data_IF_992289241015
#
_entry.id   IF_992289241015
#
_cell.length_a   1.000
_cell.length_b   1.000
_cell.length_c   1.000
_cell.angle_alpha   90.00
_cell.angle_beta   90.00
_cell.angle_gamma   90.00
#
_symmetry.space_group_name_H-M   'P 1'
#
loop_
_entity.id
_entity.type
_entity.pdbx_description
1 polymer ?
#
# COMPACT_ATOMS: atom_id res chain seq x y z
N UNK A 1 -5.25 5.25 -23.98
CA UNK A 1 -5.53 4.51 -22.69
C UNK A 1 -3.91 4.90 -22.15
N UNK A 2 -3.52 5.85 -21.42
CA UNK A 2 -2.27 5.60 -20.82
C UNK A 2 -2.14 4.26 -19.89
N UNK A 3 -0.66 4.60 -19.59
CA UNK A 3 -0.78 3.20 -19.19
C UNK A 3 -0.71 2.94 -17.51
N UNK A 4 -1.24 4.19 -16.92
CA UNK A 4 -1.85 4.57 -15.56
C UNK A 4 -3.28 3.97 -15.48
N UNK A 5 -3.77 4.88 -16.75
CA UNK A 5 -5.31 4.49 -16.89
C UNK A 5 -5.62 3.46 -16.98
N UNK A 6 -4.92 2.20 -17.42
CA UNK A 6 -5.20 0.91 -17.80
C UNK A 6 -4.90 0.27 -16.83
N UNK A 7 -3.69 0.59 -15.66
CA UNK A 7 -3.33 0.06 -14.08
C UNK A 7 -4.81 0.53 -13.03
N UNK A 8 -5.02 1.82 -13.39
CA UNK A 8 -6.01 2.16 -12.35
C UNK A 8 -8.08 1.35 -12.89
N UNK A 9 -7.98 0.72 -14.11
CA UNK A 9 -8.97 -0.13 -14.67
C UNK A 9 -9.12 -1.11 -14.16
N UNK A 10 -7.36 -2.46 -14.03
CA UNK A 10 -7.35 -3.53 -13.71
C UNK A 10 -7.74 -3.52 -12.16
N UNK A 11 -7.62 -2.36 -11.56
CA UNK A 11 -7.42 -2.15 -9.87
C UNK A 11 -8.59 -2.21 -9.77
N UNK A 12 -9.51 -1.59 -10.49
CA UNK A 12 -11.06 -1.24 -10.37
C UNK A 12 -11.81 -2.60 -10.62
N UNK A 13 -11.11 -3.62 -11.32
CA UNK A 13 -11.40 -4.90 -11.78
C UNK A 13 -11.43 -5.63 -10.62
N UNK A 14 -10.39 -5.04 -8.96
CA UNK A 14 -10.05 -6.10 -8.08
C UNK A 14 -9.37 -7.04 -8.95
N UNK A 15 -8.08 -6.79 -9.58
CA UNK A 15 -7.23 -7.22 -9.91
C UNK A 15 -5.63 -7.23 -9.76
N UNK A 16 -4.82 -7.98 -9.74
CA UNK A 16 -3.47 -7.35 -9.64
C UNK A 16 -2.51 -6.90 -10.66
N UNK A 17 -1.80 -5.75 -10.56
CA UNK A 17 -0.63 -5.21 -11.42
C UNK A 17 0.70 -5.43 -10.62
N UNK A 18 1.38 -5.65 -11.64
CA UNK A 18 2.68 -5.59 -11.45
C UNK A 18 3.54 -3.77 -11.72
N UNK A 19 4.23 -3.36 -10.84
CA UNK A 19 4.55 -1.85 -10.84
C UNK A 19 6.05 -1.90 -10.83
N UNK A 20 6.59 -0.80 -11.51
CA UNK A 20 7.97 -0.55 -11.00
C UNK A 20 8.13 0.23 -9.52
N UNK A 21 9.35 -0.30 -8.91
CA UNK A 21 9.62 0.76 -7.71
C UNK A 21 11.11 1.20 -7.85
N UNK A 22 11.59 1.88 -6.75
CA UNK A 22 13.38 2.55 -6.94
C UNK A 22 14.34 1.04 -6.81
N UNK A 23 13.80 -0.30 -5.83
CA UNK A 23 13.98 -1.05 -5.76
C UNK A 23 14.02 -2.28 -6.71
N UNK A 24 12.59 -2.83 -6.21
CA UNK A 24 12.28 -4.04 -7.32
C UNK A 24 11.28 -3.64 -8.15
N UNK A 25 10.55 -4.65 -8.94
CA UNK A 25 9.36 -4.82 -9.42
C UNK A 25 8.07 -5.39 -8.08
N UNK A 26 7.30 -4.21 -7.77
CA UNK A 26 6.12 -4.47 -6.66
C UNK A 26 4.88 -5.11 -7.32
N UNK A 27 4.14 -6.18 -6.86
CA UNK A 27 2.80 -6.89 -6.65
C UNK A 27 1.89 -5.85 -5.82
N UNK A 28 0.91 -5.32 -6.67
CA UNK A 28 -0.20 -4.08 -5.66
C UNK A 28 -1.36 -4.97 -6.16
N UNK A 29 -2.25 -4.08 -5.79
CA UNK A 29 -3.89 -4.59 -5.65
C UNK A 29 -4.43 -3.39 -4.61
N UNK A 30 -5.96 -3.31 -4.68
CA UNK A 30 -7.19 -2.48 -3.87
C UNK A 30 -6.53 -3.69 -2.67
N UNK A 31 -5.69 -2.69 -1.90
CA UNK A 31 -5.81 -2.92 -0.19
C UNK A 31 -7.35 -3.30 0.47
N UNK A 32 -8.21 -2.35 0.45
CA UNK A 32 -9.59 -2.67 0.72
C UNK A 32 -10.13 -4.03 0.50
N UNK A 33 -10.03 -4.80 -0.31
CA UNK A 33 -10.75 -6.12 -0.95
C UNK A 33 -9.79 -6.98 -0.23
N UNK A 34 -10.58 -7.78 0.52
CA UNK A 34 -9.95 -8.66 1.25
C UNK A 34 -9.34 -9.83 0.07
N UNK A 35 -10.36 -10.10 -0.84
CA UNK A 35 -9.95 -11.24 -1.74
C UNK A 35 -8.53 -10.85 -2.73
N UNK A 36 -8.71 -9.37 -2.87
CA UNK A 36 -7.41 -8.81 -3.74
C UNK A 36 -6.22 -9.51 -2.76
N UNK A 37 -6.39 -9.14 -1.48
CA UNK A 37 -5.24 -9.17 -0.33
C UNK A 37 -4.84 -10.48 -0.42
N UNK A 38 -5.96 -11.98 -0.38
CA UNK A 38 -5.63 -13.07 -0.46
C UNK A 38 -5.06 -13.60 -1.65
N UNK A 39 -5.38 -12.95 -2.97
CA UNK A 39 -4.70 -12.99 -4.27
C UNK A 39 -2.84 -12.97 -4.00
N UNK A 40 -2.73 -11.61 -3.37
CA UNK A 40 -1.32 -11.16 -3.41
C UNK A 40 -0.51 -12.37 -2.26
N UNK A 41 -1.16 -12.77 -1.53
CA UNK A 41 -0.46 -14.01 -0.38
C UNK A 41 -0.12 -15.18 -1.29
N UNK A 42 -1.01 -15.52 -2.13
CA UNK A 42 -1.09 -16.54 -2.87
C UNK A 42 -0.19 -16.64 -3.74
N UNK A 43 -0.01 -15.43 -4.31
CA UNK A 43 1.21 -15.34 -5.32
C UNK A 43 2.47 -14.96 -5.14
N UNK A 44 2.57 -14.31 -3.82
CA UNK A 44 3.90 -14.59 -3.11
C UNK A 44 4.25 -16.08 -2.61
N UNK A 45 3.32 -16.42 -1.94
CA UNK A 45 3.64 -18.14 -1.58
C UNK A 45 4.25 -17.62 0.02
N UNK A 46 3.81 -16.75 0.70
CA UNK A 46 4.41 -16.14 1.74
C UNK A 46 3.16 -16.61 3.29
N UNK A 47 3.68 -16.65 4.23
CA UNK A 47 2.66 -16.41 5.51
C UNK A 47 2.31 -15.32 5.67
N UNK A 48 1.27 -15.26 6.65
CA UNK A 48 0.00 -14.32 6.78
C UNK A 48 1.35 -13.01 7.49
N UNK A 49 2.38 -12.14 7.45
CA UNK A 49 2.85 -11.06 7.43
C UNK A 49 1.97 -9.60 6.89
N UNK A 50 2.06 -8.46 7.86
CA UNK A 50 1.77 -7.39 6.85
C UNK A 50 2.28 -7.11 5.81
N UNK A 51 1.04 -6.71 4.99
CA UNK A 51 1.21 -6.09 3.49
C UNK A 51 1.70 -4.63 3.62
N UNK A 52 2.55 -4.22 2.83
CA UNK A 52 2.76 -2.45 3.16
C UNK A 52 1.76 -2.07 2.22
N UNK A 53 0.94 -1.11 2.58
CA UNK A 53 0.36 -0.18 1.64
C UNK A 53 0.89 0.93 0.66
N UNK A 54 1.32 1.17 -0.17
CA UNK A 54 1.37 2.74 -0.60
C UNK A 54 0.21 4.14 -0.85
N UNK A 55 0.89 4.72 -0.79
CA UNK A 55 0.09 5.78 -0.37
C UNK A 55 0.52 7.58 -1.36
N UNK A 56 -0.60 8.20 -1.52
CA UNK A 56 0.15 9.06 -1.99
C UNK A 56 0.56 10.66 -1.30
N UNK A 57 0.36 10.27 0.20
CA UNK A 57 0.18 11.90 0.89
C UNK A 57 -0.09 11.20 2.13
N UNK A 58 0.56 11.82 3.20
CA UNK A 58 0.10 12.12 4.48
C UNK A 58 -1.51 11.94 4.74
N UNK A 59 -2.28 12.40 4.20
CA UNK A 59 -3.62 12.34 5.18
C UNK A 59 -4.12 11.19 4.36
N UNK A 60 -3.66 10.47 3.19
CA UNK A 60 -3.93 8.87 2.93
C UNK A 60 -3.72 8.21 4.67
N UNK A 61 -2.07 8.21 4.46
CA UNK A 61 -1.61 7.78 6.09
C UNK A 61 -2.84 7.91 7.26
N UNK A 62 -3.13 9.08 7.40
CA UNK A 62 -4.03 9.54 8.41
C UNK A 62 -5.06 8.76 8.24
N UNK A 63 -5.50 8.26 7.55
CA UNK A 63 -7.35 7.88 7.01
C UNK A 63 -6.95 6.11 7.19
N UNK A 64 -6.13 4.95 6.81
CA UNK A 64 -5.60 3.86 7.36
C UNK A 64 -4.85 3.52 8.92
N UNK A 65 -4.07 4.55 9.08
CA UNK A 65 -3.27 4.08 10.47
C UNK A 65 -3.10 5.28 11.46
N UNK A 66 -3.12 4.64 12.72
CA UNK A 66 -2.84 5.39 13.96
C UNK A 66 -1.20 5.74 13.94
N UNK A 67 -1.72 7.40 14.31
CA UNK A 67 -0.50 8.11 14.20
C UNK A 67 -0.27 8.76 15.66
N UNK A 68 0.74 8.46 16.24
CA UNK A 68 0.95 9.53 17.49
C UNK A 68 1.85 10.66 17.00
N UNK A 69 2.32 11.32 17.82
CA UNK A 69 2.89 12.76 17.57
C UNK A 69 4.29 12.54 17.35
N UNK A 70 5.39 11.66 17.85
CA UNK A 70 6.25 11.20 17.27
C UNK A 70 6.40 10.54 15.36
N UNK A 71 5.15 9.32 14.76
CA UNK A 71 5.22 8.84 13.85
C UNK A 71 4.61 10.25 12.97
N UNK A 72 4.46 10.93 13.86
CA UNK A 72 4.18 12.60 12.84
C UNK A 72 5.07 13.01 11.86
N UNK A 73 5.89 13.23 12.84
CA UNK A 73 7.01 14.18 12.71
C UNK A 73 8.10 13.04 12.14
N UNK A 74 7.75 11.83 12.55
CA UNK A 74 9.02 10.87 11.49
C UNK A 74 8.47 11.08 9.79
N UNK A 75 7.55 10.79 9.79
CA UNK A 75 6.62 11.05 8.06
C UNK A 75 6.83 12.01 7.89
N UNK A 76 6.85 13.28 8.47
CA UNK A 76 7.34 14.45 7.49
C UNK A 76 8.36 14.77 7.50
N UNK A 77 9.56 14.09 8.25
CA UNK A 77 10.74 14.46 8.10
C UNK A 77 10.98 13.35 6.94
N UNK A 78 10.76 12.09 6.79
CA UNK A 78 10.96 11.24 6.46
C UNK A 78 10.95 10.69 4.93
N UNK A 79 9.02 11.51 4.58
CA UNK A 79 8.35 11.05 3.71
C UNK A 79 7.91 12.57 2.87
N UNK A 80 8.14 11.97 1.07
CA UNK A 80 8.61 10.57 0.51
C UNK A 80 9.96 10.50 0.73
N UNK A 81 10.74 9.33 0.77
CA UNK A 81 11.84 8.51 0.83
C UNK A 81 11.72 7.35 1.34
N UNK A 82 13.20 6.49 1.14
CA UNK A 82 13.40 5.64 1.14
C UNK A 82 13.50 4.58 2.48
N UNK A 83 11.84 5.06 3.08
CA UNK A 83 11.59 3.97 4.25
C UNK A 83 9.89 3.73 4.27
N UNK A 84 10.19 2.35 4.44
CA UNK A 84 8.45 2.33 4.70
C UNK A 84 8.62 1.90 6.93
N UNK A 85 7.31 3.01 6.86
CA UNK A 85 6.82 2.93 8.52
C UNK A 85 5.95 1.97 8.72
N UNK A 86 6.18 1.35 9.94
CA UNK A 86 5.35 0.32 10.54
C UNK A 86 4.19 0.93 11.06
N UNK A 87 3.10 0.99 11.84
CA UNK A 87 2.29 2.11 12.24
C UNK A 87 0.91 0.81 12.07
N UNK A 88 0.05 1.32 13.18
CA UNK A 88 -0.95 0.18 13.72
C UNK A 88 -2.14 0.46 12.98
N UNK A 89 -2.53 -0.04 12.51
CA UNK A 89 -4.01 -0.03 11.55
C UNK A 89 -5.09 0.61 11.96
N UNK A 90 -5.77 1.35 11.60
CA UNK A 90 -7.61 1.77 12.26
C UNK A 90 -7.96 0.59 12.21
N UNK A 91 -9.45 0.32 13.33
CA UNK A 91 -10.04 -0.70 13.69
C UNK A 91 -11.06 -0.61 12.06
N UNK A 92 -11.47 0.35 11.34
CA UNK A 92 -12.63 0.46 10.41
C UNK A 92 -11.84 0.01 9.03
N UNK A 93 -10.90 -0.21 8.51
CA UNK A 93 -10.09 -0.30 8.10
C UNK A 93 -9.78 -1.67 7.44
#
# INVERSE_FOLDING_TARGET
>A
MDVIEKAVEILKKNELIVYPTDTLYGIGGNPFNEDVVKKIFEVKKRANVPISVAVSNMDMIKKIAFMNPAALKFCEEFLPGPVTVVLFKKKNI
#
